data_IF_881990652708
#
_entry.id   IF_881990652708
#
_cell.length_a   1.000
_cell.length_b   1.000
_cell.length_c   1.000
_cell.angle_alpha   90.00
_cell.angle_beta   90.00
_cell.angle_gamma   90.00
#
_symmetry.space_group_name_H-M   'P 1'
#
loop_
_entity.id
_entity.type
_entity.pdbx_description
1 polymer ?
#
# COMPACT_ATOMS: atom_id res chain seq x y z
N UNK A 1 0.01 27.28 17.07
CA UNK A 1 -1.17 26.09 17.74
C UNK A 1 0.14 24.48 17.53
N UNK A 2 0.08 23.56 18.00
CA UNK A 2 0.62 22.73 17.63
C UNK A 2 -0.08 21.81 16.33
N UNK A 3 0.97 21.02 15.43
CA UNK A 3 -0.25 21.28 14.25
C UNK A 3 -0.62 19.20 15.04
N UNK A 4 -1.64 19.20 14.29
CA UNK A 4 -2.19 17.95 14.63
C UNK A 4 -1.98 16.79 13.01
N UNK A 5 -1.41 15.56 13.27
CA UNK A 5 -0.99 14.62 12.27
C UNK A 5 -2.00 13.45 12.63
N UNK A 6 -2.47 13.25 11.55
CA UNK A 6 -3.49 11.73 11.03
C UNK A 6 -2.27 11.27 9.98
N UNK A 7 -2.17 9.68 10.32
CA UNK A 7 -1.42 9.54 9.74
C UNK A 7 -1.98 8.41 8.46
N UNK A 8 -1.77 8.09 7.31
CA UNK A 8 -1.96 7.51 6.15
C UNK A 8 -1.89 5.87 6.04
N UNK A 9 -2.00 5.36 6.94
CA UNK A 9 -2.01 3.70 7.19
C UNK A 9 -2.00 2.91 6.18
N UNK A 10 -3.02 3.12 4.98
CA UNK A 10 -3.80 2.38 4.40
C UNK A 10 -3.36 1.74 3.45
N UNK A 11 -1.73 1.61 3.39
CA UNK A 11 -0.88 0.47 2.83
C UNK A 11 0.08 0.27 3.82
N UNK A 12 0.02 1.12 5.18
CA UNK A 12 1.65 0.43 5.65
C UNK A 12 1.42 0.45 6.69
N UNK A 13 0.00 0.68 7.98
CA UNK A 13 -0.12 0.03 9.05
C UNK A 13 0.40 -1.52 9.74
N UNK A 14 0.94 -2.41 8.89
CA UNK A 14 1.86 -3.65 9.08
C UNK A 14 2.88 -3.59 9.26
N UNK A 15 3.41 -2.72 9.19
CA UNK A 15 5.03 -2.28 9.11
C UNK A 15 5.36 -2.10 10.85
N UNK A 16 6.70 -2.07 10.70
CA UNK A 16 7.06 -1.85 12.56
C UNK A 16 7.18 -0.12 12.96
N UNK A 17 7.06 0.77 12.00
CA UNK A 17 6.71 2.00 12.01
C UNK A 17 6.22 2.53 13.55
N UNK A 18 6.38 3.29 14.16
CA UNK A 18 6.33 4.02 15.38
C UNK A 18 5.40 5.05 14.58
N UNK A 19 3.63 5.04 15.36
CA UNK A 19 2.76 6.11 15.14
C UNK A 19 3.31 7.12 16.15
N UNK A 20 3.08 8.29 15.51
CA UNK A 20 3.43 9.83 15.96
C UNK A 20 2.07 10.84 15.94
N UNK A 21 1.21 10.14 15.04
CA UNK A 21 0.18 10.90 14.70
C UNK A 21 -1.06 10.66 16.20
N UNK A 22 -1.95 11.61 15.92
CA UNK A 22 -3.11 11.37 16.65
C UNK A 22 -4.62 10.17 16.18
N UNK A 23 -4.01 10.01 15.19
CA UNK A 23 -4.77 8.75 14.79
C UNK A 23 -4.03 8.19 13.53
N UNK A 24 -4.71 7.04 13.25
CA UNK A 24 -3.64 6.69 11.70
C UNK A 24 -4.87 5.87 11.17
N UNK A 25 -5.82 6.22 9.75
CA UNK A 25 -6.37 5.84 9.25
C UNK A 25 -5.61 4.50 8.37
N UNK A 26 -6.98 3.30 8.15
CA UNK A 26 -6.23 1.94 7.78
C UNK A 26 -7.54 1.20 6.58
N UNK A 27 -7.00 0.66 5.30
CA UNK A 27 -8.01 0.43 4.74
C UNK A 27 -8.03 -1.34 4.59
N UNK A 28 -9.16 -1.64 4.19
CA UNK A 28 -9.51 -3.23 4.50
C UNK A 28 -10.05 -3.24 2.75
N UNK A 29 -9.61 -2.20 2.20
CA UNK A 29 -9.84 -2.48 1.00
C UNK A 29 -9.94 -3.86 0.01
N UNK A 30 -10.52 -4.49 -0.97
CA UNK A 30 -10.11 -6.01 -1.25
C UNK A 30 -8.55 -6.06 -1.91
N UNK A 31 -7.90 -4.71 -2.21
CA UNK A 31 -6.61 -5.01 -2.79
C UNK A 31 -5.85 -4.74 -1.57
N UNK A 32 -6.16 -4.63 -0.31
CA UNK A 32 -4.78 -3.89 0.46
C UNK A 32 -4.48 -5.58 1.59
N UNK A 33 -3.46 -6.12 1.84
CA UNK A 33 -2.77 -7.08 2.82
C UNK A 33 -4.02 -7.65 3.46
N UNK A 34 -4.66 -6.72 4.62
CA UNK A 34 -5.94 -7.34 4.93
C UNK A 34 -7.10 -6.67 4.35
N UNK A 35 -7.94 -7.35 3.62
CA UNK A 35 -9.07 -7.12 2.72
C UNK A 35 -10.45 -7.83 3.59
N UNK A 36 -11.42 -7.07 3.16
CA UNK A 36 -12.52 -7.30 3.20
C UNK A 36 -13.04 -7.75 1.94
N UNK A 37 -14.58 -8.09 1.99
CA UNK A 37 -14.73 -8.15 0.42
C UNK A 37 -15.58 -6.88 -0.09
N UNK A 38 -16.11 -5.76 0.50
CA UNK A 38 -16.53 -4.58 -0.13
C UNK A 38 -15.27 -3.70 0.54
N UNK A 39 -15.94 -2.14 1.04
CA UNK A 39 -14.95 -0.87 1.08
C UNK A 39 -14.85 -1.39 2.62
N UNK A 40 -14.20 -1.13 3.54
CA UNK A 40 -13.99 -1.17 5.01
C UNK A 40 -12.56 -0.21 5.36
N UNK A 41 -12.61 -0.08 6.62
CA UNK A 41 -11.22 0.59 7.45
C UNK A 41 -11.86 1.10 8.75
N UNK A 42 -10.28 1.10 9.09
CA UNK A 42 -10.52 1.60 10.44
C UNK A 42 -9.93 2.65 11.11
N UNK A 43 -10.06 3.50 12.28
CA UNK A 43 -9.11 4.86 12.92
C UNK A 43 -8.33 3.76 14.05
N UNK A 44 -7.14 3.99 14.21
CA UNK A 44 -6.33 3.70 15.38
C UNK A 44 -6.24 4.57 16.37
N UNK A 45 -6.30 4.67 17.32
CA UNK A 45 -5.87 6.20 18.49
C UNK A 45 -5.94 5.61 19.45
N UNK A 46 -5.46 6.35 20.34
CA UNK A 46 -5.35 6.02 21.67
C UNK A 46 -6.21 7.84 22.16
N UNK A 47 -6.09 8.75 21.20
CA UNK A 47 -7.15 9.82 21.68
C UNK A 47 -8.73 9.21 21.98
N UNK A 48 -9.16 8.86 23.01
CA UNK A 48 -10.73 8.81 23.78
C UNK A 48 -11.56 9.85 22.75
N UNK A 49 -11.52 11.07 23.35
CA UNK A 49 -12.00 12.00 22.11
C UNK A 49 -12.46 11.84 20.84
N UNK A 50 -10.85 11.27 20.68
CA UNK A 50 -10.97 11.20 18.94
C UNK A 50 -12.01 9.95 18.74
N UNK A 51 -11.63 9.44 19.77
CA UNK A 51 -12.37 7.75 19.24
C UNK A 51 -13.81 8.00 19.22
N UNK A 52 -14.62 8.56 20.27
CA UNK A 52 -15.97 9.19 20.81
C UNK A 52 -16.49 9.81 19.33
N UNK A 53 -15.74 10.64 19.30
CA UNK A 53 -15.98 11.37 17.80
C UNK A 53 -16.59 11.03 17.07
N UNK A 54 -14.82 9.59 16.13
CA UNK A 54 -15.16 9.21 14.98
C UNK A 54 -16.49 7.88 15.28
N UNK A 55 -17.01 7.44 16.08
CA UNK A 55 -18.12 6.69 16.64
C UNK A 55 -19.45 7.33 16.39
N UNK A 56 -19.27 8.50 16.43
CA UNK A 56 -20.47 9.24 16.51
C UNK A 56 -20.38 9.62 15.18
N UNK A 57 -19.69 10.23 14.52
CA UNK A 57 -19.86 10.66 13.21
C UNK A 57 -20.38 9.34 12.55
N UNK A 58 -19.62 7.85 12.31
CA UNK A 58 -20.01 6.82 11.86
C UNK A 58 -21.36 6.17 11.78
N UNK A 59 -22.00 6.71 12.71
CA UNK A 59 -23.37 6.24 13.24
C UNK A 59 -24.23 7.33 13.61
N UNK A 60 -24.29 7.99 12.74
CA UNK A 60 -25.65 9.09 12.13
C UNK A 60 -26.30 10.00 13.69
N UNK A 61 -24.67 10.45 14.27
CA UNK A 61 -24.83 11.11 15.69
C UNK A 61 -25.62 10.27 16.81
N UNK A 62 -25.53 8.75 16.67
CA UNK A 62 -26.12 8.25 17.66
C UNK A 62 -25.27 8.05 18.88
N UNK A 63 -23.98 8.39 18.83
CA UNK A 63 -22.70 8.22 19.90
C UNK A 63 -22.90 9.60 20.95
N UNK A 64 -21.93 9.62 21.81
CA UNK A 64 -22.19 10.80 22.80
C UNK A 64 -21.55 11.94 22.56
N UNK A 65 -20.79 11.91 21.13
CA UNK A 65 -20.34 13.52 21.03
C UNK A 65 -21.45 13.67 19.47
N UNK A 66 -21.96 15.11 20.04
CA UNK A 66 -22.79 15.24 18.65
C UNK A 66 -21.68 16.58 17.49
N UNK A 67 -21.70 15.79 16.46
CA UNK A 67 -21.07 15.95 15.50
C UNK A 67 -22.25 16.57 13.86
N UNK A 68 -21.56 17.88 13.43
CA UNK A 68 -22.09 18.18 12.22
C UNK A 68 -22.06 17.25 10.60
N UNK A 69 -23.28 16.88 10.30
CA UNK A 69 -22.84 16.23 8.69
C UNK A 69 -22.40 14.96 8.95
N UNK A 70 -23.20 14.02 10.00
CA UNK A 70 -22.62 12.57 10.49
C UNK A 70 -22.51 11.49 9.16
N UNK A 71 -22.25 10.78 9.40
CA UNK A 71 -22.47 9.93 7.83
C UNK A 71 -23.06 8.36 8.44
N UNK A 72 -23.20 7.48 7.40
CA UNK A 72 -23.44 6.02 7.83
C UNK A 72 -22.47 5.63 6.91
N UNK A 73 -21.24 5.05 7.84
CA UNK A 73 -20.00 4.29 6.95
C UNK A 73 -19.53 3.38 8.47
N UNK A 74 -20.47 2.30 8.53
CA UNK A 74 -20.15 0.68 9.33
C UNK A 74 -19.80 0.17 8.47
N UNK A 75 -18.84 -0.62 8.78
CA UNK A 75 -18.83 -1.84 7.74
C UNK A 75 -19.64 -3.02 7.68
N UNK A 76 -20.30 -3.89 6.89
CA UNK A 76 -20.82 -5.05 7.33
C UNK A 76 -20.87 -5.65 8.27
N UNK A 77 -21.66 -6.82 8.86
CA UNK A 77 -21.30 -7.44 9.77
C UNK A 77 -20.66 -8.66 9.31
N UNK A 78 -21.34 -8.76 7.86
CA UNK A 78 -20.01 -10.13 7.42
C UNK A 78 -18.99 -9.49 6.42
N UNK A 79 -18.12 -7.86 6.50
CA UNK A 79 -17.36 -7.69 6.10
C UNK A 79 -16.44 -7.70 7.70
N UNK A 80 -16.91 -7.58 8.87
CA UNK A 80 -16.48 -7.79 10.38
C UNK A 80 -16.21 -9.49 10.44
N UNK A 81 -17.15 -10.51 9.82
CA UNK A 81 -16.56 -11.63 10.58
C UNK A 81 -15.77 -12.25 9.71
N UNK A 82 -15.70 -12.03 8.48
CA UNK A 82 -14.70 -12.28 7.48
C UNK A 82 -13.55 -11.70 7.89
N UNK A 83 -13.02 -10.43 8.68
CA UNK A 83 -11.77 -9.96 9.22
C UNK A 83 -11.45 -10.61 10.37
N UNK A 84 -12.59 -11.28 11.04
CA UNK A 84 -12.00 -11.59 12.21
C UNK A 84 -11.58 -13.13 11.95
N UNK A 85 -12.20 -13.62 10.87
CA UNK A 85 -11.44 -14.83 10.45
C UNK A 85 -9.80 -14.94 9.96
N UNK A 86 -9.33 -13.53 9.01
CA UNK A 86 -8.34 -13.34 8.25
C UNK A 86 -6.94 -12.92 9.03
N UNK A 87 -7.53 -11.94 10.00
CA UNK A 87 -6.50 -11.74 10.89
C UNK A 87 -6.06 -12.62 12.01
N UNK A 88 -6.63 -14.05 12.09
CA UNK A 88 -5.59 -15.19 12.77
C UNK A 88 -4.52 -15.27 11.95
N UNK A 89 -4.25 -15.17 10.38
CA UNK A 89 -3.35 -15.49 9.20
C UNK A 89 -2.51 -14.54 8.95
N UNK A 90 -2.58 -12.69 9.54
CA UNK A 90 -2.40 -12.14 8.90
C UNK A 90 -0.90 -11.73 9.22
N UNK A 91 0.00 -12.60 10.37
CA UNK A 91 1.31 -12.32 10.73
C UNK A 91 2.19 -13.65 9.80
N UNK A 92 1.15 -14.55 9.77
CA UNK A 92 2.23 -15.28 8.46
C UNK A 92 1.51 -15.17 7.17
N UNK A 93 0.71 -14.38 6.44
CA UNK A 93 0.90 -13.81 5.33
C UNK A 93 1.69 -12.40 5.06
N UNK A 94 2.05 -11.86 6.33
CA UNK A 94 3.34 -10.27 6.31
C UNK A 94 4.52 -11.43 6.24
N UNK A 95 4.69 -12.32 6.88
CA UNK A 95 6.10 -13.34 6.92
C UNK A 95 5.99 -13.47 5.58
N UNK A 96 5.63 -14.27 5.00
CA UNK A 96 5.42 -14.62 3.61
C UNK A 96 5.50 -13.27 2.54
N UNK A 97 5.47 -12.07 2.39
CA UNK A 97 5.33 -11.48 1.86
C UNK A 97 6.81 -10.88 2.05
N UNK A 98 7.54 -10.70 3.29
CA UNK A 98 8.54 -9.84 3.45
C UNK A 98 9.66 -11.24 2.69
N UNK A 99 9.82 -12.71 2.79
CA UNK A 99 10.29 -13.59 2.13
C UNK A 99 10.41 -13.25 0.82
N UNK A 100 9.18 -13.17 0.08
CA UNK A 100 9.33 -13.13 -1.33
C UNK A 100 9.86 -11.93 -1.72
N UNK A 101 9.95 -10.44 -1.11
CA UNK A 101 10.64 -9.18 -0.99
C UNK A 101 12.29 -9.30 -0.90
N UNK A 102 12.40 -10.05 0.39
CA UNK A 102 14.14 -10.16 0.39
C UNK A 102 14.98 -11.17 -0.64
N UNK A 103 14.18 -11.91 -1.10
CA UNK A 103 14.34 -13.22 -2.42
C UNK A 103 14.47 -11.93 -3.17
N UNK A 104 13.41 -11.25 -3.81
CA UNK A 104 13.53 -10.81 -5.07
C UNK A 104 14.79 -9.31 -4.69
N UNK A 105 14.71 -8.18 -3.82
CA UNK A 105 15.89 -7.53 -3.63
C UNK A 105 17.35 -8.46 -4.16
N UNK A 106 17.36 -9.59 -3.40
CA UNK A 106 18.83 -10.14 -3.76
C UNK A 106 19.00 -10.59 -4.96
N UNK A 107 17.73 -11.08 -5.77
CA UNK A 107 18.31 -11.83 -6.85
C UNK A 107 18.18 -10.14 -7.84
N UNK A 108 17.78 -9.12 -7.94
CA UNK A 108 17.90 -7.73 -8.82
C UNK A 108 18.81 -7.06 -8.08
N UNK A 109 20.07 -7.16 -7.35
CA UNK A 109 20.96 -6.26 -6.88
C UNK A 109 21.66 -6.09 -7.61
N UNK A 110 21.86 -6.92 -8.54
CA UNK A 110 23.21 -6.85 -9.93
C UNK A 110 22.25 -6.91 -10.67
N UNK A 111 21.06 -5.76 -10.87
CA UNK A 111 20.46 -5.86 -12.69
C UNK A 111 20.44 -4.26 -12.46
N UNK A 112 19.92 -3.85 -13.71
CA UNK A 112 19.40 -2.18 -13.67
C UNK A 112 17.98 -1.97 -13.39
N UNK A 113 16.94 -3.20 -12.49
CA UNK A 113 16.05 -2.84 -11.64
C UNK A 113 16.24 -2.60 -10.59
N UNK A 114 16.07 -1.81 -10.12
CA UNK A 114 16.20 -0.76 -8.77
C UNK A 114 15.14 -0.96 -7.80
N UNK A 115 15.47 -2.11 -6.90
CA UNK A 115 13.68 -2.14 -5.91
C UNK A 115 14.21 -0.47 -5.05
N UNK A 116 12.97 0.40 -4.63
CA UNK A 116 13.24 1.10 -3.83
C UNK A 116 13.09 1.07 -2.74
N UNK A 117 13.13 0.15 -2.23
CA UNK A 117 13.42 -0.11 -0.37
C UNK A 117 14.55 -0.66 -0.21
N UNK A 118 14.92 0.26 0.79
CA UNK A 118 16.75 0.02 1.23
C UNK A 118 16.02 -0.50 2.46
N UNK A 119 17.04 -1.29 2.46
CA UNK A 119 17.67 -2.67 4.50
C UNK A 119 17.07 -1.81 5.32
N UNK A 120 17.15 0.01 5.14
CA UNK A 120 16.88 0.15 6.65
C UNK A 120 15.38 0.98 6.73
N UNK A 121 14.60 0.17 5.53
CA UNK A 121 13.34 0.80 5.36
C UNK A 121 12.48 -0.54 6.01
N UNK A 122 13.07 -2.07 5.58
CA UNK A 122 12.41 -2.88 5.62
C UNK A 122 11.77 -3.48 6.25
N UNK A 123 11.75 -3.76 7.58
CA UNK A 123 11.03 -3.74 8.62
C UNK A 123 9.94 -3.05 8.91
N UNK A 124 10.12 -1.64 8.78
CA UNK A 124 8.95 -0.44 8.34
C UNK A 124 8.04 -0.83 7.16
N UNK A 125 8.41 -1.90 6.54
CA UNK A 125 7.67 -1.72 5.24
C UNK A 125 6.22 -3.11 4.79
N UNK A 126 5.49 -2.62 4.75
CA UNK A 126 4.34 -4.13 4.65
C UNK A 126 3.71 -4.75 3.42
N UNK A 127 4.93 -4.21 2.26
CA UNK A 127 5.31 -4.96 1.18
C UNK A 127 3.41 -4.91 0.39
N UNK A 128 2.94 -4.30 0.41
CA UNK A 128 1.56 -4.21 0.37
C UNK A 128 2.03 -4.16 -1.44
N UNK A 129 2.86 -3.63 -2.16
CA UNK A 129 3.39 -3.64 -3.42
C UNK A 129 4.87 -3.70 -3.59
N UNK A 130 5.45 -4.28 -4.36
CA UNK A 130 6.62 -4.61 -4.41
C UNK A 130 6.92 -3.62 -5.70
N UNK A 131 7.75 -2.43 -5.48
CA UNK A 131 8.23 -1.46 -6.69
C UNK A 131 9.69 -1.36 -6.68
N UNK A 132 9.63 -1.61 -8.98
CA UNK A 132 11.24 -1.34 -9.06
C UNK A 132 11.19 -0.57 -10.11
N UNK A 133 12.06 0.52 -9.71
CA UNK A 133 12.28 1.16 -10.87
C UNK A 133 13.49 0.98 -11.58
N UNK A 134 12.79 1.31 -13.15
CA UNK A 134 13.74 0.21 -14.33
C UNK A 134 13.45 1.51 -15.37
N UNK A 135 14.86 1.49 -16.17
CA UNK A 135 14.40 2.21 -18.16
C UNK A 135 13.63 1.42 -18.49
N UNK A 136 12.63 2.17 -19.77
CA UNK A 136 12.36 1.78 -20.58
C UNK A 136 10.85 0.27 -19.35
N UNK A 137 10.63 0.99 -18.68
CA UNK A 137 8.98 0.43 -17.94
C UNK A 137 8.25 -0.23 -18.68
N UNK A 138 7.67 0.47 -20.01
CA UNK A 138 6.51 -0.18 -20.75
C UNK A 138 6.92 -1.24 -21.49
N UNK A 139 8.25 -0.96 -21.92
CA UNK A 139 8.78 -2.46 -22.33
C UNK A 139 9.12 -3.71 -21.95
N UNK A 140 9.25 -3.34 -20.73
CA UNK A 140 9.36 -4.61 -19.24
C UNK A 140 7.84 -5.22 -18.88
N UNK A 141 6.63 -4.16 -18.92
CA UNK A 141 5.70 -4.74 -18.69
C UNK A 141 5.08 -5.16 -19.78
N UNK A 142 5.37 -5.25 -21.46
CA UNK A 142 5.01 -5.92 -22.43
C UNK A 142 5.66 -7.29 -22.09
N UNK A 143 6.88 -7.50 -21.87
CA UNK A 143 7.34 -8.32 -22.09
C UNK A 143 7.43 -9.78 -20.99
N UNK A 144 7.19 -8.96 -19.54
CA UNK A 144 6.49 -9.94 -18.56
C UNK A 144 4.92 -10.32 -18.78
N UNK A 145 4.25 -9.71 -19.08
CA UNK A 145 3.03 -10.09 -19.68
C UNK A 145 3.05 -11.38 -21.00
N UNK A 146 3.83 -11.15 -22.04
CA UNK A 146 3.91 -12.23 -22.55
C UNK A 146 4.52 -13.26 -22.19
N UNK A 147 5.21 -12.95 -20.79
CA UNK A 147 5.47 -14.68 -19.79
C UNK A 147 4.59 -15.30 -18.89
N UNK A 148 3.41 -14.39 -19.03
CA UNK A 148 2.29 -14.60 -17.65
C UNK A 148 2.11 -14.05 -16.33
N UNK A 149 2.76 -12.96 -16.56
CA UNK A 149 3.27 -11.84 -15.36
C UNK A 149 2.41 -10.67 -15.79
N UNK A 150 1.54 -10.67 -14.95
CA UNK A 150 0.63 -9.80 -14.77
C UNK A 150 1.21 -8.34 -14.13
N UNK A 151 1.74 -7.24 -14.17
CA UNK A 151 2.55 -5.97 -13.47
C UNK A 151 1.52 -5.10 -13.85
N UNK A 152 1.52 -4.22 -12.75
CA UNK A 152 1.07 -2.91 -12.29
C UNK A 152 1.16 -1.32 -12.34
N UNK A 153 1.00 -0.52 -13.01
CA UNK A 153 1.78 1.17 -12.98
C UNK A 153 1.16 1.56 -11.14
N UNK A 154 2.01 2.32 -10.33
CA UNK A 154 1.39 2.90 -9.09
C UNK A 154 2.35 4.01 -8.95
N UNK A 155 2.34 5.33 -9.48
CA UNK A 155 1.30 5.60 -10.27
C UNK A 155 1.91 6.46 -11.67
N UNK A 156 0.82 6.07 -12.88
CA UNK A 156 1.08 6.54 -14.34
C UNK A 156 1.46 8.07 -13.88
N UNK A 157 0.40 9.21 -13.26
CA UNK A 157 0.71 10.24 -12.85
C UNK A 157 0.82 10.64 -11.87
N UNK A 158 1.81 11.46 -11.72
CA UNK A 158 2.06 12.34 -10.27
C UNK A 158 0.85 13.20 -9.77
N UNK A 159 0.28 13.72 -8.28
CA UNK A 159 -0.70 14.18 -8.08
C UNK A 159 -1.04 15.82 -8.93
N UNK A 160 -0.08 16.20 -9.08
CA UNK A 160 -0.31 17.45 -9.81
C UNK A 160 -0.48 17.21 -10.86
N UNK A 161 -0.76 16.06 -11.89
CA UNK A 161 -1.33 16.37 -12.98
C UNK A 161 -3.00 15.94 -12.74
N UNK A 162 -3.05 15.61 -11.66
CA UNK A 162 -4.34 15.10 -11.50
C UNK A 162 -5.58 15.80 -10.73
N UNK A 163 -6.38 16.01 -11.93
CA UNK A 163 -7.75 17.06 -12.10
C UNK A 163 -7.54 18.41 -11.23
N UNK A 164 -8.41 18.23 -9.56
CA UNK A 164 -8.38 19.46 -9.02
C UNK A 164 -6.95 19.61 -8.47
N UNK A 165 -5.88 18.99 -8.49
CA UNK A 165 -4.86 19.30 -7.56
C UNK A 165 -3.74 19.71 -8.89
N UNK A 166 -4.11 19.86 -9.95
CA UNK A 166 -2.99 20.22 -11.63
C UNK A 166 -2.97 21.50 -10.41
N UNK A 167 -1.24 21.53 -10.92
CA UNK A 167 -0.62 22.49 -10.93
C UNK A 167 -0.35 22.86 -9.36
N UNK A 168 -0.77 22.42 -8.21
CA UNK A 168 -0.34 22.20 -6.83
C UNK A 168 0.45 21.03 -6.54
N UNK A 169 1.95 21.36 -5.37
CA UNK A 169 2.21 22.61 -5.98
C UNK A 169 2.89 22.65 -7.01
N UNK A 170 3.99 23.88 -7.90
CA UNK A 170 4.10 24.51 -8.58
C UNK A 170 5.13 23.49 -9.60
N UNK A 171 5.06 23.35 -10.98
CA UNK A 171 6.00 22.54 -11.76
C UNK A 171 6.83 21.41 -11.19
N UNK A 172 8.00 22.75 -10.57
CA UNK A 172 9.28 22.25 -10.31
C UNK A 172 9.64 21.54 -8.88
N UNK A 173 8.45 21.46 -8.49
CA UNK A 173 8.69 20.55 -6.51
C UNK A 173 8.40 18.94 -6.79
N UNK A 174 7.77 18.74 -8.40
CA UNK A 174 7.85 16.91 -8.04
C UNK A 174 8.73 16.58 -9.47
N UNK A 175 9.52 17.04 -9.47
CA UNK A 175 10.86 15.98 -10.10
C UNK A 175 10.73 14.92 -10.15
N UNK A 176 10.57 14.75 -8.69
CA UNK A 176 11.49 13.15 -8.58
C UNK A 176 10.65 12.37 -9.14
N UNK A 177 9.10 12.65 -8.54
CA UNK A 177 8.31 11.74 -8.76
C UNK A 177 7.66 12.07 -9.92
N UNK A 178 8.12 13.07 -10.67
CA UNK A 178 7.55 12.87 -12.29
C UNK A 178 8.70 11.88 -12.72
N UNK A 179 9.84 12.24 -12.54
CA UNK A 179 10.70 10.77 -12.73
C UNK A 179 10.59 9.36 -12.70
N UNK A 180 9.81 9.03 -11.10
CA UNK A 180 9.65 7.54 -10.99
C UNK A 180 8.20 7.68 -11.40
N UNK A 181 7.43 8.27 -12.22
CA UNK A 181 6.09 7.96 -12.48
C UNK A 181 5.78 7.40 -13.85
N UNK A 182 7.17 7.84 -14.87
CA UNK A 182 7.63 6.94 -16.33
C UNK A 182 8.52 5.65 -15.83
N UNK A 183 8.99 5.28 -14.70
CA UNK A 183 9.55 4.39 -14.73
C UNK A 183 9.35 3.08 -14.05
N UNK A 184 8.50 3.73 -12.67
CA UNK A 184 7.79 2.45 -11.75
C UNK A 184 7.41 1.30 -12.08
N UNK A 185 7.45 0.31 -11.94
CA UNK A 185 6.57 -1.32 -12.26
C UNK A 185 6.48 -1.85 -10.54
N UNK A 186 5.15 -2.11 -10.52
CA UNK A 186 4.83 -3.36 -9.64
C UNK A 186 4.90 -4.30 -9.96
N UNK A 187 5.51 -5.29 -9.47
CA UNK A 187 5.49 -6.51 -9.76
C UNK A 187 4.29 -7.43 -8.47
N UNK A 188 3.90 -8.33 -9.06
CA UNK A 188 2.44 -8.85 -8.36
C UNK A 188 3.37 -9.61 -6.81
N UNK A 189 2.88 -9.43 -5.78
CA UNK A 189 3.27 -10.11 -4.44
C UNK A 189 2.35 -10.08 -3.22
N UNK A 190 1.95 -11.34 -3.16
CA UNK A 190 0.88 -11.56 -2.61
C UNK A 190 1.60 -12.94 -1.80
N UNK A 191 1.02 -13.66 -0.29
CA UNK A 191 1.21 -14.76 0.44
C UNK A 191 1.07 -16.11 -0.46
N UNK A 192 0.12 -16.08 -1.39
CA UNK A 192 0.39 -17.56 -2.10
C UNK A 192 0.53 -17.48 -2.98
N UNK A 193 1.75 -16.42 -3.76
CA UNK A 193 2.54 -16.65 -4.69
C UNK A 193 3.48 -18.09 -4.17
N UNK A 194 3.84 -19.50 -4.90
CA UNK A 194 4.89 -20.23 -4.83
C UNK A 194 5.72 -19.85 -4.89
N UNK A 195 6.99 -20.79 -4.26
CA UNK A 195 8.08 -20.62 -4.81
C UNK A 195 8.87 -20.82 -6.08
N UNK A 196 8.03 -21.48 -6.88
CA UNK A 196 8.31 -21.51 -8.25
C UNK A 196 7.79 -20.84 -9.14
N UNK A 197 6.39 -19.72 -8.70
CA UNK A 197 6.32 -18.68 -9.10
C UNK A 197 6.86 -17.34 -8.78
N UNK A 198 7.36 -16.88 -7.03
CA UNK A 198 8.33 -15.99 -7.22
C UNK A 198 9.49 -16.13 -7.59
N UNK A 199 10.20 -17.46 -8.26
CA UNK A 199 11.59 -17.52 -9.02
C UNK A 199 11.45 -17.64 -10.30
N UNK A 200 10.03 -18.04 -10.80
CA UNK A 200 10.07 -17.21 -12.02
C UNK A 200 10.04 -16.17 -12.59
N UNK A 201 8.92 -15.50 -11.42
CA UNK A 201 9.28 -13.84 -11.61
C UNK A 201 10.42 -13.24 -11.84
N UNK A 202 10.85 -13.28 -10.78
CA UNK A 202 12.66 -13.29 -10.33
C UNK A 202 13.70 -13.17 -11.87
N UNK A 203 13.77 -14.60 -12.34
CA UNK A 203 14.54 -14.46 -13.79
C UNK A 203 13.80 -13.99 -15.06
N UNK A 204 12.60 -14.13 -15.03
CA UNK A 204 12.51 -13.19 -16.10
C UNK A 204 12.35 -11.67 -16.48
N UNK A 205 11.85 -11.14 -15.14
CA UNK A 205 12.59 -9.53 -14.58
C UNK A 205 14.32 -9.75 -14.95
N UNK A 206 15.33 -10.48 -14.45
CA UNK A 206 16.23 -10.37 -14.88
C UNK A 206 16.74 -10.44 -16.52
N UNK A 207 15.97 -11.25 -17.24
CA UNK A 207 16.37 -11.39 -18.51
C UNK A 207 16.12 -10.76 -19.43
N UNK A 208 15.22 -9.52 -18.94
CA UNK A 208 14.79 -8.34 -19.37
C UNK A 208 15.39 -7.70 -19.24
N UNK A 209 16.20 -7.21 -17.73
CA UNK A 209 16.62 -6.08 -17.75
C UNK A 209 17.95 -5.87 -17.59
N UNK A 210 18.87 -6.86 -17.96
CA UNK A 210 19.74 -7.16 -18.07
C UNK A 210 20.97 -6.82 -18.73
#
# INVERSE_FOLDING_TARGET
RPTTIIEDGAQNWLGDAQRIGVATAISFDPMKNLACYGNGGAVLTNNEHFAGFARSWREHNKGEYKVEAPSNSRMSEIDCATMMVKTKYIDQWQQRRREIAAYWQQQFKNTSARCLITQDNERNHAFHKFVIDVDYRNHLQSQLAEDGITTKIHYEQVLNAVGSLRGYPGPNMMSVSSSLSCRVLSLPIYPELTDAEVEHIANRVQAHVS
#
